data_IF_055002008511
#
_entry.id   IF_055002008511
#
_cell.length_a   1.000
_cell.length_b   1.000
_cell.length_c   1.000
_cell.angle_alpha   90.00
_cell.angle_beta   90.00
_cell.angle_gamma   90.00
#
_symmetry.space_group_name_H-M   'P 1'
#
loop_
_entity.id
_entity.type
_entity.pdbx_description
1 polymer ?
#
# COMPACT_ATOMS: atom_id res chain seq x y z
N UNK A 1 -15.55 27.06 6.35
CA UNK A 1 -17.06 26.36 6.04
C UNK A 1 -17.07 26.43 7.31
N UNK A 2 -18.57 27.24 7.68
CA UNK A 2 -19.14 27.38 8.95
C UNK A 2 -19.59 26.53 10.16
N UNK A 3 -19.00 25.39 9.81
CA UNK A 3 -20.04 24.41 10.98
C UNK A 3 -18.50 23.64 11.75
N UNK A 4 -18.16 24.43 11.87
CA UNK A 4 -16.94 24.06 13.10
C UNK A 4 -15.70 22.56 12.02
N UNK A 5 -16.19 22.15 10.97
CA UNK A 5 -15.28 20.67 10.75
C UNK A 5 -14.02 21.18 10.20
N UNK A 6 -12.88 20.57 10.80
CA UNK A 6 -11.97 20.38 10.78
C UNK A 6 -11.24 19.88 9.52
N UNK A 7 -10.50 20.37 8.45
CA UNK A 7 -10.07 19.79 7.20
C UNK A 7 -8.75 19.54 7.00
N UNK A 8 -8.38 18.45 6.28
CA UNK A 8 -7.32 18.65 5.82
C UNK A 8 -6.59 19.84 4.55
N UNK A 9 -5.88 20.35 3.94
CA UNK A 9 -5.58 21.61 3.04
C UNK A 9 -3.97 20.83 2.46
N UNK A 10 -4.08 20.63 1.15
CA UNK A 10 -2.73 20.01 0.51
C UNK A 10 -2.52 21.55 -0.76
N UNK A 11 -1.53 21.71 -0.35
CA UNK A 11 -1.17 22.63 -1.59
C UNK A 11 0.18 22.18 -2.29
N UNK A 12 -0.58 21.82 -3.16
CA UNK A 12 0.93 21.77 -4.58
C UNK A 12 1.35 22.57 -4.55
N UNK A 13 2.70 22.52 -5.00
CA UNK A 13 3.97 23.57 -4.74
C UNK A 13 4.52 23.71 -6.17
N UNK A 14 4.41 24.92 -6.70
CA UNK A 14 4.80 25.43 -8.10
C UNK A 14 6.15 25.04 -8.17
N UNK A 15 6.48 23.62 -9.33
CA UNK A 15 7.61 23.02 -9.47
C UNK A 15 7.04 23.49 -11.37
N UNK A 16 8.21 22.18 -11.79
CA UNK A 16 7.35 22.11 -13.43
C UNK A 16 5.77 21.98 -13.52
N UNK A 17 5.09 23.14 -14.21
CA UNK A 17 3.48 24.08 -13.97
C UNK A 17 2.83 22.36 -14.31
N UNK A 18 3.34 21.72 -16.02
CA UNK A 18 1.86 21.10 -16.29
C UNK A 18 2.21 19.68 -15.70
N UNK A 19 3.62 19.06 -15.05
CA UNK A 19 3.62 18.14 -13.79
C UNK A 19 1.99 18.22 -13.56
N UNK A 20 2.18 19.45 -12.47
CA UNK A 20 1.02 19.54 -11.07
C UNK A 20 0.35 19.77 -11.35
N UNK A 21 -0.35 20.09 -12.77
CA UNK A 21 -1.73 20.56 -13.23
C UNK A 21 -2.12 18.94 -13.82
N UNK A 22 -1.36 18.19 -14.20
CA UNK A 22 -1.52 16.82 -14.17
C UNK A 22 -2.01 16.14 -13.35
N UNK A 23 -1.35 16.16 -12.07
CA UNK A 23 -1.34 15.95 -10.68
C UNK A 23 -2.56 16.16 -10.11
N UNK A 24 -3.24 17.24 -10.22
CA UNK A 24 -4.31 17.76 -9.45
C UNK A 24 -5.54 17.11 -10.35
N UNK A 25 -5.29 17.34 -11.72
CA UNK A 25 -6.36 17.15 -12.97
C UNK A 25 -6.71 15.75 -12.12
N UNK A 26 -5.78 14.47 -12.36
CA UNK A 26 -6.29 13.61 -11.98
C UNK A 26 -6.20 12.71 -10.35
N UNK A 27 -5.95 14.03 -9.73
CA UNK A 27 -6.45 13.49 -8.08
C UNK A 27 -8.00 13.84 -8.46
N UNK A 28 -8.80 15.10 -8.79
CA UNK A 28 -9.73 15.62 -8.49
C UNK A 28 -10.89 14.89 -9.32
N UNK A 29 -10.34 14.46 -10.77
CA UNK A 29 -11.22 13.62 -11.60
C UNK A 29 -11.73 12.34 -10.99
N UNK A 30 -10.66 11.78 -10.81
CA UNK A 30 -10.53 10.23 -9.99
C UNK A 30 -11.09 10.08 -8.61
N UNK A 31 -10.89 11.10 -7.60
CA UNK A 31 -11.14 10.75 -6.28
C UNK A 31 -12.37 11.36 -6.08
N UNK A 32 -13.17 12.44 -6.64
CA UNK A 32 -14.05 13.13 -6.74
C UNK A 32 -15.33 12.32 -6.93
N UNK A 33 -15.40 10.79 -7.66
CA UNK A 33 -16.32 9.76 -7.88
C UNK A 33 -16.27 8.66 -7.12
N UNK A 34 -15.09 8.79 -6.61
CA UNK A 34 -14.68 7.62 -5.87
C UNK A 34 -15.07 7.48 -4.51
N UNK A 35 -15.92 6.70 -3.98
CA UNK A 35 -16.36 6.74 -2.97
C UNK A 35 -16.38 5.08 -1.74
N UNK A 36 -15.81 5.43 -0.74
CA UNK A 36 -15.25 3.77 -0.11
C UNK A 36 -14.54 4.42 1.26
N UNK A 37 -14.62 3.42 2.00
CA UNK A 37 -14.77 3.74 3.62
C UNK A 37 -13.16 3.89 3.85
N UNK A 38 -12.72 3.12 3.16
CA UNK A 38 -11.24 3.10 2.72
C UNK A 38 -9.99 3.70 2.10
N UNK A 39 -11.07 4.83 1.37
CA UNK A 39 -10.53 5.83 0.89
C UNK A 39 -10.40 7.10 1.10
N UNK A 40 -9.72 8.29 0.78
CA UNK A 40 -9.73 9.32 1.57
C UNK A 40 -10.34 10.36 0.55
N UNK A 41 -11.40 10.71 1.33
CA UNK A 41 -12.48 11.37 0.54
C UNK A 41 -11.87 13.12 0.21
N UNK A 42 -12.17 13.48 -1.04
CA UNK A 42 -12.08 15.00 -1.44
C UNK A 42 -13.11 15.64 -0.98
N UNK A 43 -13.19 16.88 -0.26
CA UNK A 43 -14.24 17.27 0.18
C UNK A 43 -14.17 18.51 -0.81
N UNK A 44 -13.34 19.21 -1.54
CA UNK A 44 -13.23 20.22 -2.50
C UNK A 44 -12.43 20.74 -3.44
N UNK A 45 -11.87 21.51 -4.18
CA UNK A 45 -10.48 21.73 -4.58
C UNK A 45 -10.65 23.61 -5.27
N UNK A 46 -9.26 23.68 -5.34
CA UNK A 46 -10.10 25.23 -5.94
C UNK A 46 -8.18 25.06 -6.89
N UNK A 47 -8.34 26.23 -7.85
CA UNK A 47 -7.69 25.67 -9.12
C UNK A 47 -7.32 27.40 -9.64
N UNK A 48 -6.89 28.33 -8.90
CA UNK A 48 -6.89 30.15 -9.31
C UNK A 48 -5.07 30.33 -9.27
N UNK A 49 -4.86 30.36 -10.98
CA UNK A 49 -3.57 30.96 -11.06
C UNK A 49 -2.86 29.93 -11.12
N UNK A 50 -1.76 30.13 -10.40
CA UNK A 50 -0.64 29.02 -10.37
C UNK A 50 -0.79 28.03 -9.28
N UNK A 51 -2.11 28.29 -8.04
CA UNK A 51 -2.12 27.81 -7.16
C UNK A 51 -3.47 26.53 -7.19
N UNK A 52 -3.03 25.48 -6.48
CA UNK A 52 -3.71 24.08 -6.43
C UNK A 52 -4.24 23.47 -5.31
N UNK A 53 -5.11 23.74 -4.88
CA UNK A 53 -5.61 23.03 -3.29
C UNK A 53 -6.33 22.33 -3.76
N UNK A 54 -6.26 21.25 -2.89
CA UNK A 54 -7.10 20.22 -2.17
C UNK A 54 -7.60 19.99 -0.90
N UNK A 55 -8.70 20.22 -0.68
CA UNK A 55 -9.13 20.38 0.51
C UNK A 55 -9.83 18.60 0.94
N UNK A 56 -9.16 18.07 2.12
CA UNK A 56 -9.76 16.65 2.38
C UNK A 56 -10.47 16.57 3.83
N UNK A 57 -11.21 15.17 3.74
CA UNK A 57 -11.19 14.92 5.58
C UNK A 57 -10.07 14.93 6.29
N UNK A 58 -10.20 15.55 7.35
CA UNK A 58 -9.40 15.63 8.38
C UNK A 58 -9.09 13.84 8.71
N UNK A 59 -7.58 13.24 8.82
CA UNK A 59 -6.96 12.49 9.34
C UNK A 59 -6.22 12.90 10.79
N UNK A 60 -6.97 12.23 11.95
CA UNK A 60 -6.26 12.62 13.27
C UNK A 60 -5.36 11.93 13.69
N UNK A 61 -4.89 10.93 12.65
CA UNK A 61 -3.53 9.77 13.15
C UNK A 61 -2.80 9.98 12.22
N UNK A 62 -2.58 10.60 11.24
CA UNK A 62 -1.95 11.56 10.25
C UNK A 62 -1.96 9.93 9.70
N UNK A 63 -0.25 9.73 8.85
CA UNK A 63 -0.18 8.30 8.27
C UNK A 63 0.50 7.27 9.08
N UNK A 64 0.18 6.23 8.52
CA UNK A 64 0.99 5.05 8.45
C UNK A 64 2.35 4.70 8.93
N UNK A 65 3.06 5.56 8.11
CA UNK A 65 5.02 5.89 8.32
C UNK A 65 4.93 6.16 9.79
N UNK A 66 4.14 6.83 10.27
CA UNK A 66 4.87 7.66 11.45
C UNK A 66 4.66 6.43 12.83
N UNK A 67 3.66 5.59 12.68
CA UNK A 67 3.43 4.57 13.72
C UNK A 67 4.46 3.04 13.33
N UNK A 68 4.64 3.29 12.29
CA UNK A 68 6.08 1.78 11.35
C UNK A 68 7.10 2.57 12.20
N UNK A 69 7.33 3.79 11.69
CA UNK A 69 8.86 4.32 11.60
C UNK A 69 9.33 5.72 12.42
N UNK A 70 8.22 5.91 13.01
CA UNK A 70 7.97 7.46 13.34
C UNK A 70 7.98 7.42 14.71
N UNK A 71 7.84 8.87 15.69
CA UNK A 71 7.69 8.98 17.11
C UNK A 71 6.66 8.14 17.48
N UNK A 72 6.02 7.55 16.93
CA UNK A 72 4.57 6.33 17.38
C UNK A 72 5.04 5.63 16.89
N UNK A 73 6.16 4.65 17.11
CA UNK A 73 6.29 3.40 16.66
C UNK A 73 6.16 2.20 18.11
N UNK A 74 5.78 1.06 17.81
CA UNK A 74 5.66 0.00 18.70
C UNK A 74 3.99 0.77 19.40
N UNK A 75 3.67 1.76 18.95
CA UNK A 75 1.76 1.87 19.55
C UNK A 75 0.73 1.14 19.23
N UNK A 76 1.11 0.17 17.79
CA UNK A 76 0.06 -0.09 17.36
C UNK A 76 0.02 -2.37 18.08
N UNK A 77 -0.71 -2.45 18.14
CA UNK A 77 -1.10 -4.00 18.74
C UNK A 77 -1.37 -4.13 16.98
N UNK A 78 -1.38 -6.26 17.83
CA UNK A 78 -1.60 -6.79 16.32
C UNK A 78 -3.03 -6.77 15.64
N UNK A 79 -3.95 -6.20 16.46
CA UNK A 79 -5.22 -6.33 15.99
C UNK A 79 -5.07 -5.24 15.18
N UNK A 80 -4.92 -3.90 15.49
CA UNK A 80 -4.91 -3.14 14.89
C UNK A 80 -4.23 -2.86 13.38
N UNK A 81 -3.24 -3.78 13.58
CA UNK A 81 -2.01 -3.85 12.58
C UNK A 81 -2.93 -4.79 11.33
N UNK A 82 -3.75 -5.77 11.78
CA UNK A 82 -4.06 -6.47 10.88
C UNK A 82 -5.49 -5.86 10.69
N UNK A 83 -6.35 -5.28 11.38
CA UNK A 83 -7.60 -4.03 10.81
C UNK A 83 -6.75 -3.23 9.35
N UNK A 84 -5.73 -2.63 9.77
CA UNK A 84 -5.00 -1.53 8.65
C UNK A 84 -4.56 -2.50 7.48
N UNK A 85 -3.84 -3.75 7.37
CA UNK A 85 -4.14 -4.56 6.08
C UNK A 85 -5.26 -4.75 5.67
N UNK A 86 -6.45 -5.72 6.64
CA UNK A 86 -7.24 -5.48 5.75
C UNK A 86 -8.46 -4.46 5.33
N UNK A 87 -8.26 -3.50 6.04
CA UNK A 87 -8.94 -2.35 5.64
C UNK A 87 -8.50 -1.80 4.22
N UNK A 88 -6.82 -1.87 4.34
CA UNK A 88 -6.07 -1.42 2.88
C UNK A 88 -6.68 -2.13 1.62
N UNK A 89 -6.47 -3.69 2.21
CA UNK A 89 -6.98 -4.70 0.58
C UNK A 89 -8.39 -4.28 0.52
N UNK A 90 -9.21 -3.91 1.08
CA UNK A 90 -10.86 -3.76 0.79
C UNK A 90 -10.86 -2.19 -0.19
N UNK A 91 -10.31 -0.98 0.42
CA UNK A 91 -10.14 -0.02 -0.63
C UNK A 91 -9.34 -0.15 -2.05
N UNK A 92 -8.16 -1.49 -1.72
CA UNK A 92 -7.49 -1.71 -3.40
C UNK A 92 -8.80 -2.39 -4.39
N UNK A 93 -8.87 -3.21 -3.44
CA UNK A 93 -10.63 -4.32 -4.01
C UNK A 93 -11.28 -3.50 -4.97
N UNK A 94 -11.89 -2.64 -4.23
CA UNK A 94 -12.69 -1.39 -4.66
C UNK A 94 -12.32 -0.52 -5.91
N UNK A 95 -10.71 -0.07 -5.77
CA UNK A 95 -10.43 0.25 -6.58
C UNK A 95 -9.80 -0.53 -8.05
N UNK A 96 -9.86 -1.63 -7.91
CA UNK A 96 -9.18 -2.52 -9.44
C UNK A 96 -10.23 -3.24 -9.54
N UNK A 97 -11.47 -3.34 -8.85
CA UNK A 97 -12.87 -4.65 -9.35
C UNK A 97 -14.15 -4.37 -9.17
N UNK A 98 -14.66 -3.40 -8.06
CA UNK A 98 -15.72 -2.92 -7.81
C UNK A 98 -16.34 -1.57 -8.55
N UNK A 99 -14.96 -0.21 -8.85
CA UNK A 99 -15.31 0.19 -9.13
C UNK A 99 -15.69 0.40 -10.71
N UNK A 100 -16.48 0.99 -11.76
CA UNK A 100 -16.74 0.56 -12.96
C UNK A 100 -15.73 0.82 -14.42
N UNK A 101 -14.40 1.17 -13.62
CA UNK A 101 -13.27 1.17 -14.55
C UNK A 101 -11.89 1.02 -13.59
N UNK A 102 -11.44 0.07 -13.67
CA UNK A 102 -10.01 -0.21 -12.97
C UNK A 102 -9.66 1.10 -12.39
N UNK A 103 -8.93 1.29 -12.00
CA UNK A 103 -8.05 2.72 -11.26
C UNK A 103 -6.57 1.46 -10.16
N UNK A 104 -5.90 2.18 -11.16
CA UNK A 104 -4.19 1.57 -10.96
C UNK A 104 -3.84 3.01 -10.13
N UNK A 105 -3.61 2.90 -8.75
CA UNK A 105 -2.99 3.74 -7.72
C UNK A 105 -1.64 4.22 -8.15
N UNK A 106 -0.68 3.57 -8.27
CA UNK A 106 0.66 3.59 -8.95
C UNK A 106 1.62 4.18 -7.44
N UNK A 107 0.99 4.48 -6.18
CA UNK A 107 2.19 4.91 -5.20
C UNK A 107 1.30 4.54 -3.96
N UNK A 108 1.19 3.26 -3.89
CA UNK A 108 1.04 2.67 -2.57
C UNK A 108 2.21 2.00 -1.45
N UNK A 109 2.27 3.05 -0.76
CA UNK A 109 3.33 2.88 0.36
C UNK A 109 2.58 3.60 2.02
N UNK A 110 3.14 3.13 3.08
CA UNK A 110 3.03 3.38 4.22
C UNK A 110 2.64 4.75 4.82
N UNK A 111 3.06 5.54 3.89
CA UNK A 111 2.93 7.17 4.11
C UNK A 111 1.65 7.57 3.30
N UNK A 112 1.08 7.10 2.27
CA UNK A 112 -0.11 7.36 1.34
C UNK A 112 -1.45 6.41 2.33
N UNK A 113 -0.89 5.72 3.22
CA UNK A 113 -2.17 5.28 4.06
C UNK A 113 -2.11 5.55 5.21
N UNK A 114 -3.26 6.87 5.30
CA UNK A 114 -3.78 7.88 6.45
C UNK A 114 -4.60 7.05 7.61
N UNK A 115 -4.79 6.90 8.78
CA UNK A 115 -5.67 6.71 9.41
C UNK A 115 -6.47 7.75 10.09
N UNK A 116 -7.81 7.25 10.85
CA UNK A 116 -9.00 8.21 10.92
C UNK A 116 -8.76 8.11 13.07
N UNK A 117 -9.32 8.52 13.43
CA UNK A 117 -9.80 8.75 14.92
C UNK A 117 -9.46 7.54 15.32
N UNK A 118 -10.46 6.69 14.64
CA UNK A 118 -10.15 4.92 15.22
C UNK A 118 -9.17 3.82 14.40
N UNK A 119 -8.33 4.59 13.84
CA UNK A 119 -7.28 3.98 13.20
C UNK A 119 -7.78 2.81 12.19
N UNK A 120 -8.63 3.53 11.30
CA UNK A 120 -8.91 2.72 10.25
C UNK A 120 -8.40 3.33 9.10
N UNK A 121 -7.79 2.56 8.31
CA UNK A 121 -7.29 3.12 7.14
C UNK A 121 -7.67 3.62 6.04
N UNK A 122 -7.14 4.90 5.12
CA UNK A 122 -7.59 5.03 3.90
C UNK A 122 -6.15 5.42 2.74
N UNK A 123 -6.41 5.06 2.11
CA UNK A 123 -6.03 5.03 0.93
C UNK A 123 -6.04 6.32 0.04
N UNK A 124 -5.31 7.09 0.31
CA UNK A 124 -4.41 9.10 -0.09
C UNK A 124 -3.93 8.74 -2.05
N UNK A 125 -3.37 10.25 -1.74
CA UNK A 125 -2.82 11.20 -2.97
C UNK A 125 -2.66 10.22 -4.25
N UNK A 126 -4.01 10.33 -4.90
CA UNK A 126 -4.06 10.01 -5.82
C UNK A 126 -3.55 10.90 -7.40
N UNK A 127 -2.91 11.51 -7.00
CA UNK A 127 -1.65 12.35 -8.04
C UNK A 127 -1.13 11.22 -9.35
N UNK A 128 -0.89 10.32 -9.05
CA UNK A 128 -0.41 9.28 -10.03
C UNK A 128 -1.35 8.56 -10.63
N UNK A 129 -2.35 8.04 -9.99
CA UNK A 129 -3.45 7.13 -10.53
C UNK A 129 -4.17 7.00 -11.61
N UNK A 130 -4.08 6.33 -12.22
CA UNK A 130 -4.60 5.56 -13.64
C UNK A 130 -5.30 4.89 -14.07
N UNK A 131 -6.27 5.55 -15.29
CA UNK A 131 -7.59 4.53 -15.20
C UNK A 131 -7.30 3.43 -16.35
N UNK A 132 -7.20 2.05 -16.58
CA UNK A 132 -7.45 1.05 -16.99
C UNK A 132 -8.18 0.70 -17.70
N UNK A 133 -8.80 0.73 -18.98
CA UNK A 133 -9.96 0.64 -19.59
C UNK A 133 -10.38 -0.89 -19.94
N UNK A 134 -11.36 -1.10 -19.68
CA UNK A 134 -11.68 -2.43 -19.07
C UNK A 134 -11.45 -3.63 -20.48
N UNK A 135 -11.09 -3.33 -21.71
CA UNK A 135 -10.85 -4.19 -22.86
C UNK A 135 -9.44 -4.37 -23.24
N UNK A 136 -8.41 -3.87 -21.67
CA UNK A 136 -7.35 -3.95 -21.51
C UNK A 136 -6.71 -4.76 -20.32
N UNK A 137 -5.80 -5.67 -20.60
CA UNK A 137 -4.97 -6.12 -18.89
C UNK A 137 -4.07 -5.48 -18.41
N UNK A 138 -3.07 -4.67 -19.13
CA UNK A 138 -2.51 -3.74 -18.56
C UNK A 138 -2.05 -2.54 -20.04
N UNK A 139 -1.46 -1.24 -19.23
CA UNK A 139 -0.88 -0.51 -20.54
C UNK A 139 0.59 -0.34 -20.02
N UNK A 140 1.30 0.32 -20.67
CA UNK A 140 2.41 0.64 -20.84
C UNK A 140 2.83 2.11 -21.15
N UNK A 141 3.50 2.45 -19.71
CA UNK A 141 3.44 3.79 -19.57
C UNK A 141 5.17 4.30 -18.64
N UNK A 142 5.33 5.62 -18.36
CA UNK A 142 6.64 5.75 -17.92
C UNK A 142 5.84 5.51 -16.17
N UNK A 143 7.24 4.83 -15.93
CA UNK A 143 7.46 4.54 -14.48
C UNK A 143 7.36 5.71 -13.87
N UNK A 144 6.17 5.69 -12.48
CA UNK A 144 6.29 6.51 -11.72
C UNK A 144 6.16 5.86 -9.98
N UNK A 145 6.46 6.35 -8.80
CA UNK A 145 5.71 5.88 -8.20
C UNK A 145 7.51 6.02 -6.72
N UNK A 146 7.17 4.63 -6.01
CA UNK A 146 8.21 4.87 -4.93
C UNK A 146 9.34 3.85 -4.57
N UNK A 147 10.67 4.59 -5.13
CA UNK A 147 11.66 2.78 -4.85
C UNK A 147 11.18 2.02 -3.76
N UNK A 148 11.48 1.09 -3.97
CA UNK A 148 11.16 -0.10 -2.78
C UNK A 148 9.96 -0.68 -2.36
N UNK A 149 9.14 0.03 -3.34
CA UNK A 149 7.45 -0.54 -3.61
C UNK A 149 7.31 -0.75 -4.95
N UNK A 150 8.07 -0.34 -6.07
CA UNK A 150 7.58 -0.70 -7.29
C UNK A 150 7.94 -1.75 -7.80
N UNK A 151 7.00 -2.41 -8.49
CA UNK A 151 6.60 -3.92 -9.07
C UNK A 151 7.91 -4.21 -10.46
N UNK A 152 8.47 -4.93 -10.42
CA UNK A 152 9.79 -5.78 -11.08
C UNK A 152 9.41 -4.79 -12.46
N UNK A 153 8.30 -5.89 -13.13
CA UNK A 153 7.41 -5.57 -14.67
C UNK A 153 7.25 -3.95 -14.51
N UNK A 154 7.27 -3.31 -13.60
CA UNK A 154 6.98 -1.89 -14.36
C UNK A 154 7.93 -0.91 -13.98
N UNK A 155 9.13 -1.58 -12.94
CA UNK A 155 10.36 -0.73 -13.89
C UNK A 155 10.89 -1.40 -14.94
N UNK A 156 11.06 -2.58 -14.95
CA UNK A 156 11.98 -3.04 -16.17
C UNK A 156 10.94 -2.62 -17.53
N UNK A 157 10.15 -2.79 -17.62
CA UNK A 157 8.74 -2.58 -19.07
C UNK A 157 7.91 -1.45 -18.41
N UNK A 158 8.24 -1.37 -17.98
CA UNK A 158 6.64 0.01 -17.97
C UNK A 158 5.70 -0.54 -18.21
N UNK A 159 4.88 -1.96 -17.54
CA UNK A 159 3.79 -2.79 -17.72
C UNK A 159 2.98 -2.17 -16.63
N UNK A 160 2.25 -1.11 -16.55
CA UNK A 160 1.03 -0.91 -15.43
C UNK A 160 0.00 -2.03 -15.60
N UNK A 161 -0.76 -2.29 -14.66
CA UNK A 161 -1.70 -2.88 -14.27
C UNK A 161 -2.23 -3.21 -12.74
N UNK A 162 -3.31 -3.84 -12.30
CA UNK A 162 -3.59 -3.66 -10.88
C UNK A 162 -2.81 -4.53 -10.17
N UNK A 163 -2.04 -5.28 -10.94
CA UNK A 163 -0.64 -6.11 -10.10
C UNK A 163 0.50 -5.60 -9.60
N UNK A 164 0.79 -4.14 -10.22
CA UNK A 164 1.30 -3.10 -9.25
C UNK A 164 1.47 -2.63 -8.12
N UNK A 165 -0.29 -2.39 -8.16
CA UNK A 165 -0.54 -1.74 -6.58
C UNK A 165 -0.54 -2.79 -5.47
N UNK A 166 -1.35 -4.37 -6.41
CA UNK A 166 -0.70 -5.52 -5.59
C UNK A 166 0.85 -5.94 -4.83
N UNK A 167 1.13 -5.70 -5.95
CA UNK A 167 2.85 -6.02 -5.25
C UNK A 167 3.47 -4.72 -4.27
N UNK A 168 3.10 -3.60 -4.29
CA UNK A 168 3.24 -2.34 -3.41
C UNK A 168 2.26 -2.86 -2.02
N UNK A 169 1.02 -3.34 -2.16
CA UNK A 169 0.43 -3.86 -0.97
C UNK A 169 1.05 -5.00 -0.42
N UNK A 170 1.28 -5.22 -0.92
CA UNK A 170 2.39 -6.54 0.08
C UNK A 170 3.64 -6.46 0.40
N UNK A 171 4.50 -5.02 0.01
CA UNK A 171 5.61 -4.65 0.89
C UNK A 171 5.06 -3.66 1.61
N UNK A 172 3.91 -3.38 1.85
CA UNK A 172 3.56 -2.46 3.03
C UNK A 172 2.81 -3.07 4.03
N UNK A 173 2.27 -4.06 3.63
CA UNK A 173 2.15 -5.52 4.66
C UNK A 173 3.51 -6.06 5.36
N UNK A 174 4.28 -6.34 4.66
CA UNK A 174 5.93 -6.48 5.33
C UNK A 174 6.42 -5.27 6.11
N UNK A 175 6.46 -4.49 6.05
CA UNK A 175 6.67 -3.13 6.75
C UNK A 175 5.68 -3.38 8.24
N UNK A 176 4.35 -3.41 8.29
CA UNK A 176 3.57 -3.23 9.28
C UNK A 176 3.52 -4.59 9.86
N UNK A 177 4.27 -5.03 9.63
CA UNK A 177 4.41 -7.06 10.92
C UNK A 177 5.93 -6.48 10.84
N UNK A 178 6.68 -6.08 10.69
CA UNK A 178 8.44 -6.15 10.67
C UNK A 178 8.84 -4.75 11.43
N UNK A 179 7.82 -3.71 11.33
CA UNK A 179 8.19 -2.10 12.12
C UNK A 179 9.37 -1.52 10.97
N UNK A 180 9.96 -2.32 10.12
CA UNK A 180 11.37 -1.83 8.75
C UNK A 180 10.64 -1.01 7.73
N UNK A 181 11.55 -0.28 7.45
CA UNK A 181 11.24 0.38 6.15
C UNK A 181 11.64 -0.49 5.27
N UNK A 182 10.96 -0.69 3.94
CA UNK A 182 10.78 -1.48 2.97
C UNK A 182 12.65 -1.09 1.82
N UNK A 183 13.07 0.11 1.85
CA UNK A 183 14.27 0.90 1.57
C UNK A 183 15.40 0.67 2.64
N UNK A 184 15.07 0.52 4.02
CA UNK A 184 16.06 0.35 4.71
C UNK A 184 16.90 -0.87 4.76
N UNK A 185 18.27 -0.55 4.57
CA UNK A 185 19.18 -1.49 4.56
C UNK A 185 19.61 -2.20 5.75
N UNK A 186 19.65 -3.33 6.37
CA UNK A 186 19.78 -3.72 7.68
C UNK A 186 21.62 -4.03 7.77
N UNK A 187 21.98 -4.73 7.33
CA UNK A 187 23.16 -5.05 6.92
C UNK A 187 23.45 -5.78 5.90
N UNK A 188 24.59 -6.18 5.60
CA UNK A 188 25.59 -7.28 4.37
C UNK A 188 25.05 -8.45 5.40
N UNK A 189 24.20 -9.29 4.63
CA UNK A 189 24.22 -10.78 5.59
C UNK A 189 26.28 -11.52 5.37
N UNK A 190 25.63 -12.61 6.02
CA UNK A 190 27.06 -13.70 6.01
C UNK A 190 26.85 -13.94 4.51
N UNK A 191 26.26 -13.62 3.62
CA UNK A 191 26.85 -14.20 2.23
C UNK A 191 27.10 -12.94 1.45
N UNK A 192 27.11 -12.35 1.72
CA UNK A 192 27.39 -10.57 0.87
C UNK A 192 26.48 -10.08 0.85
N UNK A 193 25.24 -10.08 0.47
CA UNK A 193 24.47 -9.23 0.33
C UNK A 193 23.31 -8.85 1.06
N UNK A 194 23.19 -7.45 0.42
CA UNK A 194 22.33 -6.37 0.77
C UNK A 194 20.90 -7.09 1.38
N UNK A 195 20.85 -6.65 2.63
CA UNK A 195 19.26 -7.61 3.92
C UNK A 195 18.12 -6.54 3.56
N UNK A 196 17.72 -6.56 2.10
CA UNK A 196 16.61 -6.15 2.32
C UNK A 196 15.20 -6.19 2.60
N UNK A 197 14.03 -5.23 3.47
CA UNK A 197 12.70 -6.29 3.93
C UNK A 197 12.35 -7.38 3.30
N UNK A 198 11.94 -7.22 2.21
CA UNK A 198 11.36 -8.48 0.68
C UNK A 198 12.14 -9.73 0.72
N UNK A 199 13.93 -9.56 1.03
CA UNK A 199 14.88 -10.63 0.52
C UNK A 199 14.87 -11.27 1.92
N UNK A 200 14.88 -10.60 2.98
CA UNK A 200 14.96 -11.51 4.53
C UNK A 200 13.98 -11.60 5.05
N UNK A 201 12.44 -11.19 4.39
CA UNK A 201 10.88 -11.82 4.69
C UNK A 201 10.85 -13.40 4.02
N UNK A 202 11.98 -13.47 2.52
CA UNK A 202 12.11 -14.68 1.49
C UNK A 202 12.90 -15.57 2.23
N UNK A 203 14.14 -15.10 2.85
CA UNK A 203 14.68 -16.08 3.58
C UNK A 203 14.59 -16.84 4.55
N UNK A 204 13.51 -16.41 5.46
CA UNK A 204 12.86 -16.83 6.39
C UNK A 204 11.36 -17.31 6.12
N UNK A 205 10.81 -17.17 5.01
CA UNK A 205 10.08 -18.18 4.73
C UNK A 205 10.51 -19.89 4.10
N UNK A 206 11.60 -19.55 3.54
CA UNK A 206 12.66 -20.54 3.22
C UNK A 206 12.65 -21.93 4.43
N UNK A 207 13.44 -21.04 5.16
CA UNK A 207 13.93 -21.67 6.83
C UNK A 207 12.63 -21.70 7.29
N UNK A 208 11.29 -21.58 7.29
CA UNK A 208 10.66 -22.23 8.19
C UNK A 208 10.13 -20.77 9.88
N UNK A 209 11.49 -19.66 9.44
CA UNK A 209 11.71 -19.06 10.87
C UNK A 209 10.76 -17.81 10.34
N UNK A 210 9.59 -17.80 10.15
CA UNK A 210 8.62 -16.43 9.52
C UNK A 210 8.39 -15.41 10.97
N UNK A 211 8.21 -16.06 12.29
CA UNK A 211 7.79 -15.14 13.47
C UNK A 211 9.32 -14.38 13.63
N UNK A 212 10.57 -14.10 13.33
CA UNK A 212 11.68 -13.71 13.39
C UNK A 212 10.95 -12.52 12.64
N UNK A 213 10.43 -11.94 11.31
CA UNK A 213 10.03 -11.30 10.86
C UNK A 213 9.48 -10.26 11.75
N UNK A 214 8.59 -10.64 12.34
CA UNK A 214 7.83 -9.30 13.87
C UNK A 214 8.79 -8.87 14.44
N UNK A 215 8.06 -7.61 14.39
CA UNK A 215 8.46 -6.48 15.14
C UNK A 215 8.39 -6.64 16.69
N UNK A 216 9.50 -6.53 17.60
CA UNK A 216 9.48 -7.00 18.75
C UNK A 216 8.54 -6.10 19.57
N UNK A 217 8.19 -5.14 19.14
CA UNK A 217 7.24 -3.93 19.83
C UNK A 217 5.77 -4.88 20.02
N UNK A 218 5.46 -5.89 19.00
CA UNK A 218 4.50 -6.92 18.85
C UNK A 218 4.37 -7.79 20.30
N UNK A 219 3.85 -7.78 21.33
CA UNK A 219 3.89 -8.20 22.52
C UNK A 219 2.93 -10.02 21.69
N UNK A 220 4.15 -10.93 21.97
CA UNK A 220 3.87 -12.40 21.57
C UNK A 220 2.20 -13.09 21.62
N UNK A 221 2.04 -12.32 23.40
CA UNK A 221 1.33 -13.01 24.03
C UNK A 221 -0.73 -12.29 23.28
N UNK A 222 -0.53 -11.32 22.39
CA UNK A 222 -1.35 -10.52 22.17
C UNK A 222 -1.61 -11.18 20.53
N UNK A 223 -1.22 -11.99 19.68
CA UNK A 223 -1.61 -12.02 18.70
C UNK A 223 -1.73 -13.85 18.30
N UNK A 224 -2.13 -14.38 17.18
CA UNK A 224 -1.86 -15.90 17.21
C UNK A 224 -0.74 -15.64 16.13
N UNK A 225 0.21 -16.77 16.42
CA UNK A 225 1.40 -16.91 15.75
C UNK A 225 1.08 -17.46 14.01
N UNK A 226 0.12 -18.36 14.16
CA UNK A 226 -0.14 -18.94 12.67
C UNK A 226 -1.37 -18.02 11.77
N UNK A 227 -1.66 -16.89 12.50
CA UNK A 227 -2.41 -15.63 12.07
C UNK A 227 -1.17 -14.87 11.33
N UNK A 228 -0.56 -14.40 12.32
CA UNK A 228 0.23 -13.91 12.08
C UNK A 228 1.67 -14.32 10.36
N UNK A 229 1.95 -15.75 10.29
CA UNK A 229 2.61 -16.41 9.84
C UNK A 229 1.90 -16.45 8.24
N UNK A 230 0.37 -16.99 8.31
CA UNK A 230 -0.69 -16.15 7.09
C UNK A 230 -0.44 -15.22 6.35
N UNK A 231 -0.42 -13.73 7.27
CA UNK A 231 -0.34 -13.10 6.71
C UNK A 231 0.64 -12.71 5.95
N UNK A 232 2.02 -12.82 6.74
CA UNK A 232 3.52 -13.10 5.93
C UNK A 232 3.42 -13.64 4.62
N UNK A 233 2.48 -14.59 4.46
CA UNK A 233 2.81 -15.76 3.26
C UNK A 233 1.84 -14.74 2.33
N UNK A 234 0.63 -13.96 2.67
CA UNK A 234 -0.35 -13.16 1.72
C UNK A 234 0.61 -12.13 0.99
N UNK A 235 1.36 -11.90 1.94
CA UNK A 235 2.29 -10.64 1.62
C UNK A 235 2.96 -11.29 0.44
N UNK A 236 4.39 -12.41 0.45
CA UNK A 236 4.72 -13.15 0.08
C UNK A 236 4.21 -13.80 -1.63
N UNK A 237 3.03 -13.87 -1.85
CA UNK A 237 1.97 -13.99 -2.97
C UNK A 237 1.51 -12.70 -3.49
N UNK A 238 1.96 -11.46 -2.93
CA UNK A 238 1.49 -10.47 -3.42
C UNK A 238 2.74 -9.86 -4.20
N UNK A 239 4.17 -10.22 -3.34
CA UNK A 239 5.69 -9.96 -4.17
C UNK A 239 6.21 -10.88 -4.96
N UNK A 240 5.55 -11.94 -5.07
CA UNK A 240 5.73 -12.74 -6.54
C UNK A 240 6.12 -12.07 -7.75
N UNK A 241 7.56 -12.48 -8.13
CA UNK A 241 8.52 -12.31 -9.66
C UNK A 241 7.30 -11.93 -10.12
N UNK A 242 6.73 -13.44 -11.28
CA UNK A 242 5.81 -13.32 -12.18
C UNK A 242 4.06 -12.69 -11.83
N UNK A 243 3.94 -11.43 -12.41
CA UNK A 243 2.71 -10.10 -11.79
C UNK A 243 1.51 -11.28 -12.12
N UNK A 244 1.28 -12.57 -12.99
CA UNK A 244 0.58 -13.13 -13.10
C UNK A 244 0.07 -13.76 -11.88
N UNK A 245 1.03 -14.44 -11.21
CA UNK A 245 0.67 -15.21 -10.51
C UNK A 245 0.44 -14.46 -8.89
N UNK A 246 0.22 -13.24 -8.52
CA UNK A 246 -0.05 -12.34 -7.61
C UNK A 246 -1.13 -12.33 -7.32
N UNK A 247 -2.52 -12.93 -6.17
CA UNK A 247 -3.76 -12.80 -6.59
C UNK A 247 -4.26 -11.57 -6.42
N UNK A 248 -5.55 -11.77 -7.03
CA UNK A 248 -6.91 -10.20 -7.17
C UNK A 248 -6.94 -10.02 -5.61
N UNK A 249 -6.94 -8.58 -5.58
CA UNK A 249 -7.78 -7.66 -4.19
C UNK A 249 -8.44 -8.20 -3.71
N UNK A 250 -9.88 -8.64 -4.21
CA UNK A 250 -10.59 -9.73 -3.75
C UNK A 250 -10.12 -11.06 -3.03
N UNK A 251 -9.35 -11.83 -3.88
CA UNK A 251 -8.87 -12.95 -3.24
C UNK A 251 -8.13 -12.98 -2.08
N UNK A 252 -7.53 -11.60 -1.92
CA UNK A 252 -5.94 -11.07 -0.70
C UNK A 252 -7.71 -10.93 0.08
N UNK A 253 -8.78 -9.72 0.08
CA UNK A 253 -9.60 -10.16 1.54
C UNK A 253 -10.09 -11.84 1.73
N UNK A 254 -10.27 -12.63 0.55
CA UNK A 254 -10.45 -13.62 1.19
C UNK A 254 -9.91 -14.49 1.86
N UNK A 255 -8.38 -14.41 1.63
CA UNK A 255 -7.17 -15.18 2.19
C UNK A 255 -7.02 -14.80 3.44
N UNK A 256 -7.23 -13.33 3.78
CA UNK A 256 -7.17 -12.46 4.94
C UNK A 256 -8.27 -13.22 6.08
N UNK A 257 -9.60 -13.12 5.42
CA UNK A 257 -11.07 -13.40 6.27
C UNK A 257 -11.08 -15.22 6.22
N UNK A 258 -10.69 -15.70 5.85
CA UNK A 258 -11.01 -16.76 5.78
C UNK A 258 -10.24 -17.94 6.53
N UNK A 259 -10.34 -19.28 7.44
CA UNK A 259 -9.05 -19.61 8.23
C UNK A 259 -8.77 -21.03 7.50
N UNK A 260 -9.06 -21.06 6.23
CA UNK A 260 -8.82 -22.17 5.73
C UNK A 260 -8.32 -22.55 4.23
N UNK A 261 -7.81 -21.27 3.44
CA UNK A 261 -7.33 -21.50 2.07
C UNK A 261 -5.48 -21.27 1.49
N UNK A 262 -4.77 -21.27 2.74
CA UNK A 262 -3.29 -20.93 2.49
C UNK A 262 -2.73 -22.54 2.27
N UNK A 263 -3.41 -23.31 2.69
CA UNK A 263 -2.49 -24.95 2.63
C UNK A 263 -2.18 -25.04 1.14
N UNK A 264 -2.73 -24.96 0.06
CA UNK A 264 -2.23 -24.89 -1.31
C UNK A 264 -1.84 -23.72 -2.28
N UNK A 265 -1.16 -22.57 -1.58
CA UNK A 265 -1.19 -21.64 -1.86
C UNK A 265 0.54 -21.40 -1.50
N UNK A 266 1.64 -21.94 -2.48
CA UNK A 266 3.14 -21.62 -1.92
C UNK A 266 3.59 -20.31 -2.58
N UNK A 267 3.96 -18.94 -1.87
CA UNK A 267 4.76 -18.47 -2.54
C UNK A 267 5.91 -18.58 -3.41
N UNK A 268 6.25 -17.91 -4.83
CA UNK A 268 7.06 -18.30 -5.61
C UNK A 268 7.86 -16.45 -5.28
N UNK A 269 9.67 -17.37 -5.16
CA UNK A 269 10.87 -16.46 -5.26
C UNK A 269 10.69 -15.34 -5.77
N UNK A 270 10.71 -13.76 -5.09
CA UNK A 270 10.54 -12.67 -5.53
C UNK A 270 11.78 -11.99 -7.18
N UNK A 271 11.51 -11.35 -7.36
CA UNK A 271 12.92 -10.51 -8.03
C UNK A 271 13.01 -9.55 -6.87
N UNK A 272 14.59 -9.39 -6.59
CA UNK A 272 14.61 -8.64 -5.70
C UNK A 272 15.58 -7.12 -6.75
N UNK A 273 14.78 -5.86 -6.51
CA UNK A 273 15.74 -5.08 -7.45
C UNK A 273 16.22 -4.06 -6.71
#
# INVERSE_FOLDING_TARGET
>A
MNNGKVVAVKKLKSGNSSKIDDEFETEVTLISNVHHRNLLRLLGCCSKGQERILVYEYMANASLDKFLFGKRKGSLNWKQCYDIILGTARGLTYLHEEFHVSIIHRDIKSSNILLDEQLQPKISDFGLAKLLPGDQSHLRTRVAGTMGYTAPEYVLHGQLSAKVDIYSYGIVVLEIISGQKSTDMKAVDDDGDEDYLLRRAWKLYERGMLLELVDQSLDPNNYDAEEVKKVIGIALLCTQASAAMRPAMSEVVVLLSSNDLLEHMRPLMPIFI
#
